data_IF_483374071660
#
_entry.id   IF_483374071660
#
_cell.length_a   1.000
_cell.length_b   1.000
_cell.length_c   1.000
_cell.angle_alpha   90.00
_cell.angle_beta   90.00
_cell.angle_gamma   90.00
#
_symmetry.space_group_name_H-M   'P 1'
#
loop_
_entity.id
_entity.type
_entity.pdbx_description
1 polymer ?
#
# COMPACT_ATOMS: atom_id res chain seq x y z
N UNK A 1 16.20 -29.59 -3.48
CA UNK A 1 15.24 -29.54 -4.71
C UNK A 1 14.41 -28.35 -3.93
N UNK A 2 14.52 -27.16 -4.26
CA UNK A 2 13.18 -26.33 -3.75
C UNK A 2 12.15 -26.86 -4.26
N UNK A 3 11.26 -27.19 -3.96
CA UNK A 3 9.82 -27.65 -4.24
C UNK A 3 9.41 -26.30 -4.64
N UNK A 4 8.83 -26.42 -6.32
CA UNK A 4 8.53 -24.89 -7.04
C UNK A 4 9.19 -24.09 -7.85
N UNK A 5 10.35 -23.52 -7.04
CA UNK A 5 11.60 -22.46 -7.76
C UNK A 5 11.10 -21.52 -8.18
N UNK A 6 9.96 -21.43 -7.48
CA UNK A 6 9.07 -19.70 -7.72
C UNK A 6 10.51 -18.21 -7.52
N UNK A 7 10.02 -17.31 -9.03
CA UNK A 7 11.00 -16.68 -8.53
C UNK A 7 10.10 -14.79 -9.14
N UNK A 8 10.23 -14.05 -8.51
CA UNK A 8 9.59 -12.70 -8.39
C UNK A 8 9.15 -12.43 -9.86
N UNK A 9 10.21 -12.37 -10.62
CA UNK A 9 9.66 -12.36 -12.24
C UNK A 9 8.60 -13.45 -12.92
N UNK A 10 8.10 -14.43 -12.19
CA UNK A 10 6.98 -15.51 -12.69
C UNK A 10 6.07 -14.79 -12.28
N UNK A 11 5.82 -13.75 -11.44
CA UNK A 11 4.29 -12.89 -11.65
C UNK A 11 4.34 -11.91 -11.49
N UNK A 12 4.55 -11.18 -12.53
CA UNK A 12 5.77 -9.36 -12.84
C UNK A 12 4.41 -8.55 -12.30
N UNK A 13 3.16 -8.71 -12.58
CA UNK A 13 2.25 -7.85 -11.94
C UNK A 13 1.65 -7.91 -10.96
N UNK A 14 1.87 -9.42 -10.31
CA UNK A 14 1.39 -9.03 -8.64
C UNK A 14 3.03 -8.92 -7.73
N UNK A 15 3.87 -9.13 -8.35
CA UNK A 15 4.80 -8.57 -7.75
C UNK A 15 5.29 -6.99 -7.64
N UNK A 16 5.26 -6.25 -9.03
CA UNK A 16 4.69 -5.14 -9.15
C UNK A 16 4.34 -4.42 -8.15
N UNK A 17 2.53 -4.86 -8.47
CA UNK A 17 1.31 -4.26 -7.21
C UNK A 17 2.04 -4.10 -5.72
N UNK A 18 2.08 -5.08 -5.40
CA UNK A 18 2.51 -5.80 -3.97
C UNK A 18 3.59 -4.74 -3.71
N UNK A 19 4.53 -4.68 -4.24
CA UNK A 19 5.81 -3.85 -4.26
C UNK A 19 5.41 -1.98 -3.69
N UNK A 20 4.33 -1.63 -4.13
CA UNK A 20 2.99 -0.37 -4.54
C UNK A 20 2.22 -0.45 -3.48
N UNK A 21 1.77 -1.21 -3.18
CA UNK A 21 0.30 -1.51 -2.43
C UNK A 21 0.83 -0.99 -0.84
N UNK A 22 -0.21 -0.19 -0.37
CA UNK A 22 0.13 0.21 1.99
C UNK A 22 -1.40 0.39 1.93
N UNK A 23 -1.49 -0.69 2.73
CA UNK A 23 -3.02 -0.62 4.13
C UNK A 23 -2.56 0.42 4.47
N UNK A 24 -3.89 1.07 4.35
CA UNK A 24 -4.60 2.64 5.31
C UNK A 24 -5.23 1.75 6.72
N UNK A 25 -5.39 2.68 7.42
CA UNK A 25 -6.53 2.25 8.62
C UNK A 25 -8.02 2.13 7.94
N UNK A 26 -8.66 1.26 8.55
CA UNK A 26 -10.22 0.91 7.72
C UNK A 26 -11.07 -0.29 8.92
N UNK A 27 -11.34 0.32 9.69
CA UNK A 27 -12.36 -0.28 10.61
C UNK A 27 -13.70 0.27 11.24
N UNK A 28 -14.57 0.28 11.44
CA UNK A 28 -16.17 0.29 11.81
C UNK A 28 -15.76 1.45 12.96
N UNK A 29 -14.84 1.24 13.58
CA UNK A 29 -14.55 2.34 14.86
C UNK A 29 -14.09 4.09 14.25
N UNK A 30 -13.36 3.59 13.61
CA UNK A 30 -12.97 5.28 13.03
C UNK A 30 -13.84 6.12 13.15
N UNK A 31 -14.16 6.94 13.89
CA UNK A 31 -14.60 8.63 13.44
C UNK A 31 -14.38 8.79 12.13
N UNK A 32 -15.63 10.18 11.74
CA UNK A 32 -15.21 11.14 10.83
C UNK A 32 -13.67 11.54 10.54
N UNK A 33 -13.46 11.94 12.12
CA UNK A 33 -12.07 12.69 12.17
C UNK A 33 -10.62 12.06 11.96
N UNK A 34 -10.98 10.10 12.47
CA UNK A 34 -10.22 9.46 11.74
C UNK A 34 -9.44 9.44 10.63
N UNK A 35 -10.62 9.40 9.71
CA UNK A 35 -10.59 9.01 8.16
C UNK A 35 -10.14 10.48 7.82
N UNK A 36 -10.81 11.45 7.66
CA UNK A 36 -10.08 13.09 7.43
C UNK A 36 -8.77 13.24 7.76
N UNK A 37 -8.10 12.66 9.20
CA UNK A 37 -6.36 12.30 9.61
C UNK A 37 -5.68 11.77 8.80
N UNK A 38 -6.30 10.66 8.24
CA UNK A 38 -5.79 9.71 7.33
C UNK A 38 -5.27 10.46 5.85
N UNK A 39 -6.33 10.86 5.27
CA UNK A 39 -6.45 11.66 4.30
C UNK A 39 -5.13 12.71 3.69
N UNK A 40 -5.15 13.97 4.99
CA UNK A 40 -4.51 14.38 5.03
C UNK A 40 -3.20 13.91 5.10
N UNK A 41 -2.85 13.38 6.01
CA UNK A 41 -1.75 12.51 6.37
C UNK A 41 -1.38 11.77 4.69
N UNK A 42 -2.13 11.27 3.92
CA UNK A 42 -1.42 10.90 2.82
C UNK A 42 -1.11 12.04 1.84
N UNK A 43 -2.19 12.93 1.34
CA UNK A 43 -2.30 13.52 0.67
C UNK A 43 -0.43 14.60 0.78
N UNK A 44 -0.45 14.82 2.48
CA UNK A 44 0.75 15.39 2.50
C UNK A 44 2.11 14.86 1.93
N UNK A 45 1.87 13.74 2.75
CA UNK A 45 2.93 12.54 2.20
C UNK A 45 3.53 12.76 0.64
N UNK A 46 1.99 12.56 -0.41
CA UNK A 46 2.49 12.45 -1.96
C UNK A 46 2.64 13.84 -1.98
N UNK A 47 2.15 14.99 -1.63
CA UNK A 47 2.85 16.25 -1.86
C UNK A 47 4.08 16.60 -2.22
N UNK A 48 4.94 15.97 -0.49
CA UNK A 48 5.68 16.38 -0.10
C UNK A 48 6.89 15.44 -0.81
N UNK A 49 6.86 14.10 -1.19
CA UNK A 49 7.80 12.98 -2.12
C UNK A 49 7.24 13.07 -3.59
N UNK A 50 6.66 13.44 -3.78
CA UNK A 50 6.22 13.66 -5.56
C UNK A 50 7.30 14.66 -5.93
N UNK A 51 8.18 14.18 -7.03
CA UNK A 51 9.04 14.59 -7.68
C UNK A 51 7.99 15.02 -9.36
#
# INVERSE_FOLDING_TARGET
MALYGYKPDAFPITYREYQRIVSLPLYPRMSDQDVEDVIEAVVDVVRRYRR
#
